data_IF_359911678124
#
_entry.id   IF_359911678124
#
_cell.length_a   1.000
_cell.length_b   1.000
_cell.length_c   1.000
_cell.angle_alpha   90.00
_cell.angle_beta   90.00
_cell.angle_gamma   90.00
#
_symmetry.space_group_name_H-M   'P 1'
#
loop_
_entity.id
_entity.type
_entity.pdbx_description
1 polymer ?
#
# COMPACT_ATOMS: atom_id res chain seq x y z
N UNK A 1 17.62 44.34 -30.45
CA UNK A 1 16.85 44.92 -29.80
C UNK A 1 16.27 44.40 -28.69
N UNK A 2 16.89 44.08 -27.61
CA UNK A 2 16.21 43.35 -26.43
C UNK A 2 15.75 44.29 -25.94
N UNK A 3 14.66 44.32 -25.45
CA UNK A 3 13.53 44.24 -24.30
C UNK A 3 12.81 43.93 -23.62
N UNK A 4 12.31 43.90 -22.46
CA UNK A 4 11.73 43.78 -21.40
C UNK A 4 11.03 42.55 -21.15
N UNK A 5 10.94 41.56 -20.47
CA UNK A 5 10.53 41.01 -19.49
C UNK A 5 10.54 40.94 -18.32
N UNK A 6 10.76 41.99 -17.37
CA UNK A 6 10.74 42.00 -15.69
C UNK A 6 9.70 43.04 -15.08
N UNK A 7 8.45 42.59 -15.15
CA UNK A 7 7.07 43.10 -14.54
C UNK A 7 6.05 42.51 -14.35
N UNK A 8 6.38 41.02 -13.54
CA UNK A 8 5.70 40.39 -12.27
C UNK A 8 5.58 39.84 -11.73
N UNK A 9 6.79 40.02 -10.88
CA UNK A 9 7.09 38.98 -9.56
C UNK A 9 7.19 39.75 -8.86
N UNK A 10 6.70 41.06 -8.85
CA UNK A 10 6.45 42.06 -7.62
C UNK A 10 5.31 42.52 -7.14
N UNK A 11 4.36 41.80 -7.32
CA UNK A 11 3.04 41.52 -6.89
C UNK A 11 2.60 40.66 -5.56
N UNK A 12 3.38 39.44 -5.56
CA UNK A 12 3.29 38.47 -4.68
C UNK A 12 3.88 38.94 -3.34
N UNK A 13 4.51 39.31 -3.73
CA UNK A 13 5.79 39.62 -1.92
C UNK A 13 4.82 40.96 -1.03
N UNK A 14 4.34 41.64 -1.65
CA UNK A 14 3.79 42.94 -0.83
C UNK A 14 2.18 42.74 0.04
N UNK A 15 1.50 41.74 -0.83
CA UNK A 15 0.50 41.40 0.44
C UNK A 15 0.74 40.49 1.63
N UNK A 16 2.30 39.90 1.81
CA UNK A 16 2.70 38.78 2.59
C UNK A 16 3.14 39.64 3.97
N UNK A 17 3.70 40.65 3.57
CA UNK A 17 4.22 41.98 4.53
C UNK A 17 3.20 43.18 5.11
N UNK A 18 1.67 43.13 4.19
CA UNK A 18 1.09 44.01 4.83
C UNK A 18 -0.12 43.23 6.11
N UNK A 19 -0.04 41.88 6.00
CA UNK A 19 -0.52 40.66 7.08
C UNK A 19 0.21 40.69 8.76
N UNK A 20 1.71 41.04 8.70
CA UNK A 20 2.15 41.77 9.87
C UNK A 20 2.23 43.16 10.33
N UNK A 21 1.37 43.85 9.94
CA UNK A 21 1.15 44.97 10.42
C UNK A 21 -0.17 45.17 11.83
N UNK A 22 -1.43 44.07 11.52
CA UNK A 22 -2.66 43.89 11.92
C UNK A 22 -2.26 43.11 13.26
N UNK A 23 -1.47 42.77 13.90
CA UNK A 23 -1.19 42.61 15.01
C UNK A 23 -2.36 41.10 15.50
N UNK A 24 -2.92 40.52 14.32
CA UNK A 24 -3.27 39.30 14.48
C UNK A 24 -2.83 38.21 13.93
N UNK A 25 -1.72 37.80 14.16
CA UNK A 25 -0.16 36.54 14.04
C UNK A 25 -0.06 36.57 15.35
N UNK A 26 0.08 37.53 16.58
CA UNK A 26 0.87 37.27 17.63
C UNK A 26 0.26 36.37 18.86
N UNK A 27 -1.19 36.19 18.37
CA UNK A 27 -1.94 35.52 19.74
C UNK A 27 -2.02 33.84 19.34
N UNK A 28 -2.23 33.56 17.71
CA UNK A 28 -2.48 31.93 17.61
C UNK A 28 -1.01 31.53 17.12
N UNK A 29 0.08 32.41 17.19
CA UNK A 29 1.77 31.57 17.17
C UNK A 29 2.25 30.93 18.34
N UNK A 30 1.29 31.60 19.83
CA UNK A 30 1.70 31.62 20.98
C UNK A 30 1.40 30.15 21.59
N UNK A 31 0.57 29.61 21.61
CA UNK A 31 -0.06 28.16 21.78
C UNK A 31 0.66 27.06 20.68
N UNK A 32 1.18 26.22 21.24
CA UNK A 32 1.68 24.91 20.57
C UNK A 32 0.72 24.65 19.95
N UNK A 33 0.63 24.34 18.43
CA UNK A 33 -0.82 23.44 17.94
C UNK A 33 -0.15 21.67 17.85
N UNK A 34 -0.87 21.46 19.36
CA UNK A 34 -0.49 19.97 19.87
C UNK A 34 -1.46 18.81 19.02
N UNK A 35 -0.46 17.67 18.47
CA UNK A 35 -1.19 15.96 17.96
C UNK A 35 -2.14 16.04 19.03
N UNK A 36 -3.14 15.23 18.85
CA UNK A 36 -4.15 14.24 19.58
C UNK A 36 -3.47 13.07 20.19
N UNK A 37 -2.22 12.82 19.48
CA UNK A 37 -1.49 11.52 19.60
C UNK A 37 -0.47 12.01 21.06
N UNK A 38 -0.43 13.33 21.44
CA UNK A 38 0.86 13.76 21.91
C UNK A 38 0.05 14.43 23.66
N UNK A 39 -1.29 14.30 23.57
CA UNK A 39 -2.34 15.17 24.66
C UNK A 39 -2.09 14.19 26.17
N UNK A 40 -1.79 12.68 25.71
CA UNK A 40 -1.58 12.39 27.43
C UNK A 40 -0.33 12.94 27.90
N UNK A 41 1.04 13.36 27.02
CA UNK A 41 1.90 13.78 27.57
C UNK A 41 1.65 15.48 28.52
N UNK A 42 0.74 15.72 27.88
CA UNK A 42 0.34 17.37 28.36
C UNK A 42 -0.77 17.31 29.04
N UNK A 43 -1.05 16.37 30.29
CA UNK A 43 -1.77 16.57 31.22
C UNK A 43 -1.62 18.12 32.13
N UNK A 44 -3.10 18.49 32.45
CA UNK A 44 -2.81 19.50 33.24
C UNK A 44 -2.84 21.30 32.30
N UNK A 45 -1.77 20.87 31.23
CA UNK A 45 -1.57 22.27 30.35
C UNK A 45 -3.11 22.52 29.30
N UNK A 46 -2.62 23.73 29.18
CA UNK A 46 -3.48 24.65 28.07
C UNK A 46 -2.82 24.01 26.88
N UNK A 47 -3.77 23.84 25.90
CA UNK A 47 -3.69 23.25 24.67
C UNK A 47 -4.26 23.96 23.41
N UNK A 48 -3.84 24.14 22.11
CA UNK A 48 -4.78 24.10 21.38
C UNK A 48 -4.96 22.37 20.65
N UNK A 49 -6.13 22.30 19.81
CA UNK A 49 -5.87 21.46 18.89
C UNK A 49 -6.89 21.39 17.74
N UNK A 50 -6.44 21.52 16.60
CA UNK A 50 -7.07 21.61 14.90
C UNK A 50 -7.33 20.05 14.53
N UNK A 51 -8.19 20.05 14.35
CA UNK A 51 -9.37 19.11 13.33
C UNK A 51 -11.05 18.74 13.09
N UNK A 52 -11.37 17.68 13.07
CA UNK A 52 -12.87 17.79 12.62
C UNK A 52 -13.67 16.67 13.63
N UNK A 53 -14.87 17.24 13.43
CA UNK A 53 -16.05 17.46 14.41
C UNK A 53 -16.60 15.72 13.89
N UNK A 54 -15.91 14.43 14.74
CA UNK A 54 -16.22 13.05 14.45
C UNK A 54 -17.57 12.87 14.69
N UNK A 55 -17.88 13.17 16.10
CA UNK A 55 -19.16 13.38 16.85
C UNK A 55 -19.68 14.77 17.50
N UNK A 56 -20.89 14.69 17.89
CA UNK A 56 -21.01 15.77 18.48
C UNK A 56 -22.41 14.66 19.71
N UNK A 57 -22.31 15.24 21.04
CA UNK A 57 -23.68 14.98 21.46
C UNK A 57 -23.68 16.03 23.13
N UNK A 58 -25.08 15.87 23.30
CA UNK A 58 -25.38 16.41 24.57
C UNK A 58 -26.07 15.57 25.75
N UNK A 59 -25.68 16.14 26.61
CA UNK A 59 -26.12 15.21 28.06
C UNK A 59 -25.94 15.93 28.72
N UNK A 60 -27.55 16.21 29.44
CA UNK A 60 -27.59 17.17 30.53
C UNK A 60 -27.23 18.72 29.80
N UNK A 61 -26.35 19.06 31.15
CA UNK A 61 -25.58 20.09 31.14
C UNK A 61 -24.39 20.07 30.20
N UNK A 62 -23.56 19.65 29.79
CA UNK A 62 -22.71 18.68 28.82
C UNK A 62 -22.92 18.42 27.48
N UNK A 63 -21.88 19.56 26.63
CA UNK A 63 -21.51 18.70 25.81
C UNK A 63 -20.19 17.67 25.62
N UNK A 64 -20.27 16.82 24.56
CA UNK A 64 -19.10 15.74 24.00
C UNK A 64 -18.84 16.25 22.88
N UNK A 65 -18.06 16.80 22.05
CA UNK A 65 -17.54 16.42 20.70
C UNK A 65 -15.88 15.61 20.67
N UNK A 66 -15.95 14.68 19.76
CA UNK A 66 -14.95 13.93 19.75
C UNK A 66 -14.55 14.81 18.37
N UNK A 67 -13.09 15.05 18.65
CA UNK A 67 -12.36 15.51 17.63
C UNK A 67 -11.15 14.64 16.63
N UNK A 68 -10.91 15.05 15.39
CA UNK A 68 -10.15 14.29 15.22
C UNK A 68 -9.01 15.07 14.35
N UNK A 69 -7.62 14.59 14.42
CA UNK A 69 -6.91 14.94 13.61
C UNK A 69 -6.42 13.57 12.93
N UNK A 70 -4.94 14.43 12.14
CA UNK A 70 -4.08 13.32 11.65
C UNK A 70 -3.46 12.35 12.34
N UNK A 71 -3.51 12.90 13.62
CA UNK A 71 -2.84 11.89 14.32
C UNK A 71 -3.51 10.91 15.19
N UNK A 72 -5.00 11.35 15.52
CA UNK A 72 -5.99 10.60 16.13
C UNK A 72 -6.95 11.20 16.46
N UNK A 73 -7.97 10.55 17.84
CA UNK A 73 -9.38 11.30 18.33
C UNK A 73 -9.16 11.22 19.76
N UNK A 74 -9.99 12.43 20.40
CA UNK A 74 -9.60 13.34 21.14
C UNK A 74 -11.18 13.64 21.86
N UNK A 75 -11.67 13.15 23.19
CA UNK A 75 -13.00 13.34 23.30
C UNK A 75 -12.93 14.95 24.10
N UNK A 76 -13.68 16.21 23.74
CA UNK A 76 -13.59 17.34 24.24
C UNK A 76 -14.73 17.37 24.88
N UNK A 77 -14.89 18.08 25.67
CA UNK A 77 -15.93 17.99 27.29
C UNK A 77 -16.33 19.65 27.21
N UNK A 78 -17.41 20.17 26.83
CA UNK A 78 -18.00 22.04 26.45
C UNK A 78 -18.57 21.97 28.47
N UNK A 79 -18.45 22.36 29.53
CA UNK A 79 -19.23 22.85 30.84
C UNK A 79 -19.49 23.82 30.71
N UNK A 80 -20.30 24.26 31.50
CA UNK A 80 -20.62 25.70 32.29
C UNK A 80 -19.44 26.31 32.88
N UNK A 81 -19.01 27.82 32.57
CA UNK A 81 -19.90 28.46 32.01
C UNK A 81 -19.64 28.89 30.09
N UNK A 82 -18.94 27.63 29.68
CA UNK A 82 -18.12 27.87 28.49
C UNK A 82 -19.65 27.54 27.22
N UNK A 83 -20.04 26.57 28.08
CA UNK A 83 -21.32 25.67 26.88
C UNK A 83 -22.59 27.01 27.06
N UNK A 84 -22.37 27.82 27.66
CA UNK A 84 -23.88 29.19 27.12
C UNK A 84 -22.92 30.23 26.32
N UNK A 85 -21.57 30.34 26.40
CA UNK A 85 -20.65 31.19 25.46
C UNK A 85 -20.77 30.69 24.29
N UNK A 86 -20.71 29.66 24.29
CA UNK A 86 -20.50 28.48 23.27
C UNK A 86 -21.79 28.46 22.47
N UNK A 87 -22.91 28.34 22.91
CA UNK A 87 -24.02 27.59 22.12
C UNK A 87 -24.22 27.64 20.80
N UNK A 88 -24.09 28.97 19.91
CA UNK A 88 -24.45 29.05 18.96
C UNK A 88 -23.51 28.13 18.04
N UNK A 89 -21.90 27.75 18.34
CA UNK A 89 -20.54 27.59 17.73
C UNK A 89 -21.05 25.71 17.76
N UNK A 90 -21.70 25.04 18.88
CA UNK A 90 -21.78 23.80 19.60
C UNK A 90 -23.24 23.66 18.39
N UNK A 91 -24.50 24.34 18.00
CA UNK A 91 -25.01 23.81 16.81
C UNK A 91 -25.06 23.98 15.61
N UNK A 92 -24.04 24.27 15.18
CA UNK A 92 -23.00 24.42 13.83
C UNK A 92 -22.18 22.97 14.17
N UNK A 93 -21.69 22.97 14.79
CA UNK A 93 -20.38 21.79 15.10
C UNK A 93 -20.97 20.36 14.57
N UNK A 94 -21.51 20.22 13.48
CA UNK A 94 -22.03 19.08 13.29
C UNK A 94 -21.05 17.90 12.18
N UNK A 95 -20.99 17.08 12.13
CA UNK A 95 -20.05 15.91 11.84
C UNK A 95 -19.36 16.51 10.21
N UNK A 96 -17.92 16.09 10.52
CA UNK A 96 -16.73 16.86 10.23
C UNK A 96 -16.81 18.46 9.46
N UNK A 97 -17.28 19.12 10.56
CA UNK A 97 -17.12 20.18 10.99
C UNK A 97 -15.47 20.53 10.99
N UNK A 98 -14.64 21.68 10.69
CA UNK A 98 -13.66 21.62 11.29
C UNK A 98 -13.18 22.60 12.46
N UNK A 99 -12.27 22.39 13.15
CA UNK A 99 -12.43 23.19 13.79
C UNK A 99 -11.53 23.74 14.95
N UNK A 100 -11.16 24.78 15.66
CA UNK A 100 -9.85 24.53 16.23
C UNK A 100 -10.33 25.06 17.99
N UNK A 101 -10.26 23.84 18.86
CA UNK A 101 -10.57 24.08 20.12
C UNK A 101 -9.52 24.23 20.81
N UNK A 102 -9.10 25.42 22.01
CA UNK A 102 -8.69 25.07 23.03
C UNK A 102 -9.25 25.19 24.18
N UNK A 103 -8.20 24.52 24.81
CA UNK A 103 -8.41 24.14 26.19
C UNK A 103 -7.91 23.24 27.27
N UNK A 104 -8.23 23.08 28.44
CA UNK A 104 -7.37 22.09 29.44
C UNK A 104 -7.36 20.47 29.03
N UNK A 105 -5.76 20.47 28.98
CA UNK A 105 -6.22 18.77 29.30
C UNK A 105 -6.22 17.82 30.46
N UNK A 106 -7.61 17.06 30.50
CA UNK A 106 -7.68 16.49 31.93
C UNK A 106 -7.39 14.98 31.74
N UNK A 107 -7.60 13.96 32.30
CA UNK A 107 -7.21 12.23 32.47
C UNK A 107 -8.58 12.01 32.97
N UNK A 108 -9.05 10.97 31.51
CA UNK A 108 -10.33 10.06 32.01
C UNK A 108 -10.10 9.31 31.23
N UNK A 109 -10.02 7.92 32.01
CA UNK A 109 -9.30 6.76 31.24
C UNK A 109 -10.77 6.18 30.64
N UNK A 110 -11.86 6.59 30.50
CA UNK A 110 -12.84 6.06 29.25
C UNK A 110 -13.29 6.98 28.11
N UNK A 111 -12.14 7.89 28.20
CA UNK A 111 -12.12 8.71 26.46
C UNK A 111 -10.49 8.48 26.11
N UNK A 112 -10.56 8.36 24.54
CA UNK A 112 -9.32 7.70 23.67
C UNK A 112 -8.11 8.13 24.31
N UNK A 113 -7.30 7.35 24.15
CA UNK A 113 -5.92 7.91 24.92
C UNK A 113 -5.84 8.10 26.03
N UNK A 114 -7.13 7.68 26.92
CA UNK A 114 -6.87 7.83 28.51
C UNK A 114 -7.01 10.09 28.85
N UNK A 115 -7.16 10.66 27.87
CA UNK A 115 -7.11 12.23 28.04
C UNK A 115 -8.27 12.67 27.42
N UNK A 116 -8.95 13.46 27.74
CA UNK A 116 -10.04 14.55 27.03
C UNK A 116 -9.88 16.05 27.29
N UNK A 117 -10.25 16.56 26.74
CA UNK A 117 -9.69 18.23 26.64
C UNK A 117 -11.06 18.81 27.03
N UNK A 118 -11.02 20.07 28.30
CA UNK A 118 -12.33 20.79 29.00
C UNK A 118 -11.64 21.60 28.08
N UNK A 119 -13.26 21.97 27.46
CA UNK A 119 -12.88 23.37 26.05
C UNK A 119 -13.25 24.64 27.00
N UNK A 120 -12.23 25.57 26.48
CA UNK A 120 -12.92 26.88 26.93
C UNK A 120 -13.21 27.98 25.52
N UNK A 121 -12.90 27.56 24.81
CA UNK A 121 -13.03 28.08 23.05
C UNK A 121 -12.89 26.97 22.29
N UNK A 122 -13.72 27.10 21.66
CA UNK A 122 -14.17 26.54 19.81
C UNK A 122 -14.24 27.68 18.76
N UNK A 123 -13.34 27.38 18.07
CA UNK A 123 -13.91 28.39 16.44
C UNK A 123 -14.08 27.73 15.46
N UNK A 124 -15.09 27.62 14.22
CA UNK A 124 -15.65 27.22 13.20
C UNK A 124 -14.72 27.50 12.36
N UNK A 125 -13.72 26.49 11.12
CA UNK A 125 -13.41 27.30 10.32
C UNK A 125 -14.37 26.65 8.85
N UNK A 126 -14.69 25.46 9.14
CA UNK A 126 -15.46 25.07 7.83
C UNK A 126 -16.84 24.43 8.12
N UNK A 127 -17.89 24.32 7.75
CA UNK A 127 -19.30 23.53 7.55
C UNK A 127 -18.99 22.05 7.34
N UNK A 128 -19.61 21.20 8.46
CA UNK A 128 -19.61 19.67 7.74
C UNK A 128 -20.91 19.84 7.40
N UNK A 129 -22.34 20.66 7.44
CA UNK A 129 -23.50 19.96 6.89
C UNK A 129 -23.87 20.09 5.61
N UNK A 130 -24.89 19.00 5.39
CA UNK A 130 -25.21 17.91 4.17
C UNK A 130 -23.91 16.76 4.07
N UNK A 131 -22.75 16.82 5.16
CA UNK A 131 -22.16 15.61 4.63
C UNK A 131 -22.52 13.89 4.51
N UNK A 132 -22.56 13.25 3.01
CA UNK A 132 -23.06 12.05 3.15
C UNK A 132 -23.18 10.75 3.52
N UNK A 133 -21.77 11.00 4.57
CA UNK A 133 -21.71 9.60 5.19
C UNK A 133 -21.52 9.45 6.66
N UNK A 134 -23.08 9.49 7.06
CA UNK A 134 -23.59 9.88 8.29
C UNK A 134 -23.50 7.67 8.98
N UNK A 135 -23.70 8.03 10.46
CA UNK A 135 -23.72 6.72 11.25
C UNK A 135 -23.92 5.38 11.00
N UNK A 136 -25.13 5.72 9.95
CA UNK A 136 -26.02 4.38 9.25
C UNK A 136 -25.11 3.44 8.22
N UNK A 137 -25.17 2.30 8.28
CA UNK A 137 -24.59 1.27 7.12
C UNK A 137 -24.65 2.04 5.74
N UNK A 138 -23.62 2.23 5.57
CA UNK A 138 -24.06 2.32 3.83
C UNK A 138 -23.36 1.07 2.91
N UNK A 139 -23.69 0.81 1.56
CA UNK A 139 -23.14 -0.13 0.72
C UNK A 139 -21.79 0.57 0.39
N UNK A 140 -21.05 -0.55 0.10
CA UNK A 140 -19.87 -0.49 -0.79
C UNK A 140 -19.52 0.68 -1.91
N UNK A 141 -20.76 0.32 -3.12
CA UNK A 141 -20.45 1.38 -4.09
C UNK A 141 -20.94 2.46 -3.68
N UNK A 142 -21.33 3.16 -2.91
CA UNK A 142 -21.95 4.40 -2.13
C UNK A 142 -20.59 4.43 -1.66
N UNK A 143 -19.81 4.21 -0.70
CA UNK A 143 -18.52 4.38 -0.46
C UNK A 143 -17.31 4.83 -1.07
N UNK A 144 -17.41 3.58 -2.31
CA UNK A 144 -16.38 4.18 -3.59
C UNK A 144 -16.87 5.20 -4.29
N UNK A 145 -18.52 5.81 -4.71
CA UNK A 145 -18.41 6.70 -4.89
C UNK A 145 -18.21 8.34 -4.19
N UNK A 146 -18.07 8.25 -2.92
CA UNK A 146 -17.72 8.81 -1.80
C UNK A 146 -16.17 8.28 -1.20
N UNK A 147 -15.42 8.01 -1.95
CA UNK A 147 -14.02 7.71 -1.73
C UNK A 147 -13.44 8.72 -1.08
N UNK A 148 -13.05 10.25 -1.60
CA UNK A 148 -12.48 11.10 -1.21
C UNK A 148 -12.72 11.58 -0.02
N UNK A 149 -14.16 11.69 0.61
CA UNK A 149 -14.83 11.50 1.71
C UNK A 149 -14.40 9.95 2.94
N UNK A 150 -14.98 9.27 2.35
CA UNK A 150 -14.72 7.94 2.80
C UNK A 150 -13.35 7.75 3.80
N UNK A 151 -12.56 8.42 2.88
CA UNK A 151 -10.40 8.03 3.76
C UNK A 151 -10.69 8.43 5.06
N UNK A 152 -11.58 9.27 5.53
CA UNK A 152 -11.52 10.10 6.65
C UNK A 152 -11.88 9.31 7.44
N UNK A 153 -12.55 8.15 7.69
CA UNK A 153 -12.85 7.40 8.52
C UNK A 153 -12.05 6.52 9.17
N UNK A 154 -12.24 6.22 10.33
CA UNK A 154 -11.02 5.51 11.27
C UNK A 154 -10.72 4.14 10.59
N UNK A 155 -11.49 3.81 9.84
CA UNK A 155 -11.31 2.22 9.30
C UNK A 155 -10.78 2.66 8.26
N UNK A 156 -10.80 3.49 7.45
CA UNK A 156 -9.58 3.66 6.44
C UNK A 156 -8.03 4.27 6.64
N UNK A 157 -8.33 4.88 7.69
CA UNK A 157 -7.44 5.67 8.10
C UNK A 157 -6.13 4.72 8.82
N UNK A 158 -6.98 3.49 9.76
CA UNK A 158 -6.16 2.64 10.10
C UNK A 158 -5.67 1.52 8.64
N UNK A 159 -6.18 1.76 8.26
CA UNK A 159 -5.57 0.77 6.89
C UNK A 159 -4.60 1.44 5.89
N UNK A 160 -4.49 2.77 5.73
CA UNK A 160 -3.46 3.99 4.80
C UNK A 160 -2.46 3.79 6.32
N UNK A 161 -2.77 3.98 7.76
CA UNK A 161 -1.32 3.81 8.42
C UNK A 161 -0.91 2.69 8.20
N UNK A 162 -1.20 1.45 8.62
CA UNK A 162 -0.92 -0.07 8.07
C UNK A 162 0.42 0.45 6.69
N UNK A 163 -0.66 0.72 5.26
CA UNK A 163 -0.04 0.53 4.39
C UNK A 163 1.11 1.32 4.32
N UNK A 164 1.38 2.85 4.83
CA UNK A 164 2.36 3.58 5.13
C UNK A 164 3.45 2.50 5.90
N UNK A 165 3.39 2.25 6.89
CA UNK A 165 3.95 1.49 7.81
C UNK A 165 5.10 0.04 6.93
N UNK A 166 4.09 -0.66 6.21
CA UNK A 166 4.58 -1.58 5.73
C UNK A 166 5.57 -1.47 4.31
N UNK A 167 5.43 0.01 3.75
CA UNK A 167 6.45 0.36 3.18
C UNK A 167 7.40 0.95 3.68
N UNK A 168 7.37 1.49 4.42
CA UNK A 168 8.36 2.28 5.15
C UNK A 168 9.64 0.80 5.73
N UNK A 169 8.90 -0.16 6.36
CA UNK A 169 9.68 -1.22 6.73
C UNK A 169 10.18 -2.14 5.46
N UNK A 170 9.91 -2.56 4.71
CA UNK A 170 10.20 -3.07 3.40
C UNK A 170 11.01 -1.97 2.42
N UNK A 171 11.15 -0.73 2.81
CA UNK A 171 12.24 0.13 1.92
C UNK A 171 13.71 -0.06 3.37
N UNK A 172 13.15 0.43 4.78
CA UNK A 172 14.45 -0.23 5.39
C UNK A 172 15.04 -1.11 5.50
N UNK A 173 14.22 -2.31 5.50
CA UNK A 173 14.94 -3.71 5.48
C UNK A 173 15.83 -4.04 4.13
N UNK A 174 15.59 -3.74 2.76
CA UNK A 174 16.11 -3.77 1.59
C UNK A 174 17.50 -2.70 1.34
N UNK A 175 17.05 -1.06 1.84
CA UNK A 175 18.11 -0.38 2.10
C UNK A 175 18.89 -1.13 3.51
N UNK A 176 18.43 -1.56 4.39
CA UNK A 176 19.65 -2.25 5.57
C UNK A 176 20.45 -3.29 5.08
N UNK A 177 20.57 -3.57 3.83
CA UNK A 177 20.61 -5.12 3.85
C UNK A 177 21.55 -4.84 2.23
N UNK A 178 21.66 -3.43 1.84
CA UNK A 178 22.51 -2.89 0.82
C UNK A 178 21.96 -3.36 -0.56
N UNK A 179 20.57 -3.24 -1.05
CA UNK A 179 19.88 -3.07 -1.60
C UNK A 179 19.67 -1.53 -2.33
N UNK A 180 19.98 -1.34 -3.53
CA UNK A 180 19.66 0.69 -4.09
C UNK A 180 18.62 0.41 -4.53
N UNK A 181 18.01 1.03 -4.22
CA UNK A 181 16.80 1.77 -4.57
C UNK A 181 16.52 2.10 -5.87
N UNK A 182 16.18 1.71 -7.55
CA UNK A 182 15.90 2.16 -8.54
C UNK A 182 15.02 2.48 -9.18
N UNK A 183 14.29 3.67 -10.11
CA UNK A 183 13.10 3.58 -10.51
C UNK A 183 13.23 3.35 -12.08
N UNK A 184 12.51 2.46 -12.24
CA UNK A 184 12.50 1.73 -13.82
C UNK A 184 11.67 2.77 -14.77
N UNK A 185 11.68 2.63 -16.02
CA UNK A 185 10.23 3.49 -16.94
C UNK A 185 9.23 2.98 -16.54
N UNK A 186 7.86 3.94 -16.13
CA UNK A 186 6.82 3.44 -16.46
C UNK A 186 6.15 3.54 -17.73
N UNK A 187 6.76 4.39 -18.81
CA UNK A 187 5.98 4.15 -20.05
C UNK A 187 7.60 3.36 -21.00
N UNK A 188 7.00 2.03 -21.68
CA UNK A 188 8.36 1.29 -22.15
C UNK A 188 7.39 0.94 -23.04
N UNK A 189 8.55 0.41 -24.51
CA UNK A 189 8.16 -0.37 -25.65
C UNK A 189 7.93 -2.08 -25.09
N UNK A 190 8.53 -2.36 -24.02
CA UNK A 190 8.34 -3.44 -23.73
C UNK A 190 7.63 -4.35 -22.58
N UNK A 191 7.21 -5.48 -22.68
CA UNK A 191 6.27 -5.70 -21.41
C UNK A 191 7.08 -7.27 -21.39
N UNK A 192 6.90 -7.46 -19.88
CA UNK A 192 7.48 -8.59 -19.10
C UNK A 192 6.48 -9.56 -18.96
N UNK A 193 5.07 -9.46 -18.76
CA UNK A 193 4.02 -10.36 -18.78
C UNK A 193 3.41 -10.27 -20.04
N UNK A 194 2.50 -11.59 -20.19
CA UNK A 194 1.45 -11.55 -21.32
C UNK A 194 0.83 -10.42 -21.85
N UNK A 195 0.97 -10.02 -23.28
CA UNK A 195 0.42 -9.02 -24.25
C UNK A 195 -0.69 -8.73 -24.12
N UNK A 196 -2.17 -9.82 -23.27
CA UNK A 196 -3.44 -9.67 -23.37
C UNK A 196 -4.12 -8.12 -22.54
N UNK A 197 -2.68 -7.65 -21.13
CA UNK A 197 -2.93 -6.95 -20.39
C UNK A 197 -2.37 -5.63 -20.08
N UNK A 198 -2.12 -4.76 -21.57
CA UNK A 198 -1.46 -3.92 -21.95
C UNK A 198 -2.35 -2.85 -21.83
N UNK A 199 -1.94 -1.69 -21.10
CA UNK A 199 -2.42 -0.44 -21.44
C UNK A 199 -1.66 0.22 -22.24
N UNK A 200 -2.25 0.71 -23.58
CA UNK A 200 -1.43 1.10 -24.70
C UNK A 200 -1.70 2.66 -24.43
N UNK A 201 -0.72 3.44 -25.06
CA UNK A 201 -0.63 4.86 -24.97
C UNK A 201 0.01 5.10 -25.88
N UNK A 202 -0.08 6.24 -26.97
CA UNK A 202 0.38 6.63 -28.10
C UNK A 202 1.94 7.50 -27.83
N UNK A 203 2.88 6.95 -27.67
CA UNK A 203 4.40 8.30 -27.14
C UNK A 203 4.89 9.05 -28.26
N UNK A 204 3.95 10.01 -29.16
CA UNK A 204 4.95 10.91 -29.91
C UNK A 204 4.85 10.27 -31.54
N UNK A 205 3.74 9.69 -31.52
CA UNK A 205 3.21 8.58 -32.61
C UNK A 205 3.75 7.14 -32.73
N UNK A 206 5.01 6.60 -31.70
CA UNK A 206 5.26 5.36 -31.60
C UNK A 206 4.30 4.73 -30.49
N UNK A 207 4.15 3.43 -30.51
CA UNK A 207 3.31 2.33 -29.59
C UNK A 207 4.06 2.39 -28.52
N UNK A 208 3.59 2.43 -27.35
CA UNK A 208 4.21 2.45 -25.58
C UNK A 208 2.93 1.77 -24.88
N UNK A 209 3.41 1.60 -23.72
CA UNK A 209 2.95 0.93 -22.66
C UNK A 209 2.85 1.44 -21.43
N UNK A 210 2.08 1.54 -20.57
CA UNK A 210 2.33 1.50 -19.43
C UNK A 210 2.96 0.22 -18.61
N UNK A 211 3.64 0.44 -17.65
CA UNK A 211 4.53 -0.82 -17.56
C UNK A 211 3.52 -1.91 -16.40
N UNK A 212 3.85 -3.32 -16.51
CA UNK A 212 3.23 -4.19 -15.88
C UNK A 212 4.55 -4.54 -15.12
N UNK A 213 5.44 -4.13 -14.97
CA UNK A 213 6.33 -4.59 -14.04
C UNK A 213 7.91 -3.69 -14.14
N UNK A 214 8.68 -3.38 -13.45
CA UNK A 214 9.64 -2.57 -13.59
C UNK A 214 10.96 -3.70 -13.70
N UNK A 215 10.72 -5.50 -13.67
CA UNK A 215 11.62 -6.80 -13.48
C UNK A 215 13.13 -6.10 -15.12
N UNK A 216 12.90 -6.03 -15.67
CA UNK A 216 13.47 -6.21 -17.04
C UNK A 216 14.39 -5.20 -17.35
N UNK A 217 14.17 -3.89 -16.77
CA UNK A 217 14.95 -2.71 -16.38
C UNK A 217 16.03 -3.17 -15.08
N UNK A 218 15.13 -3.62 -14.03
CA UNK A 218 15.67 -4.12 -13.00
C UNK A 218 17.23 -5.51 -13.07
N UNK A 219 17.10 -6.00 -14.17
CA UNK A 219 17.74 -6.96 -14.04
C UNK A 219 19.44 -6.21 -14.91
N UNK A 220 19.17 -5.36 -15.63
CA UNK A 220 19.80 -4.94 -16.32
C UNK A 220 20.99 -3.91 -14.93
N UNK A 221 19.91 -2.91 -14.38
CA UNK A 221 20.62 -2.62 -13.30
C UNK A 221 21.17 -3.40 -11.94
N UNK A 222 21.04 -4.81 -11.99
CA UNK A 222 21.64 -5.54 -10.62
C UNK A 222 22.73 -5.86 -11.40
N UNK A 223 22.61 -6.13 -12.72
CA UNK A 223 24.22 -6.01 -13.34
C UNK A 223 24.99 -5.29 -13.22
N UNK A 224 24.57 -3.48 -12.78
CA UNK A 224 25.45 -2.74 -12.43
C UNK A 224 25.71 -2.32 -11.45
N UNK A 225 25.00 -2.53 -10.19
CA UNK A 225 24.76 -2.59 -8.93
C UNK A 225 24.77 -3.68 -7.84
N UNK A 226 24.64 -4.70 -8.40
CA UNK A 226 24.56 -6.03 -7.52
C UNK A 226 23.40 -6.33 -7.09
N UNK A 227 22.78 -5.46 -6.40
CA UNK A 227 21.26 -5.67 -5.35
C UNK A 227 20.94 -4.25 -5.95
N UNK A 228 19.57 -4.26 -6.36
CA UNK A 228 18.53 -3.66 -6.59
C UNK A 228 17.24 -3.42 -5.96
N UNK A 229 16.26 -2.66 -6.06
CA UNK A 229 14.55 -2.49 -5.90
C UNK A 229 14.18 -1.91 -6.61
N UNK A 230 12.79 -2.13 -7.35
CA UNK A 230 12.06 -1.03 -7.77
C UNK A 230 10.63 -0.70 -6.52
N UNK A 231 10.05 0.43 -6.63
CA UNK A 231 9.34 0.35 -5.64
C UNK A 231 8.25 1.56 -6.57
N UNK A 232 7.29 1.20 -7.09
CA UNK A 232 6.46 1.84 -8.12
C UNK A 232 5.51 1.33 -8.81
N UNK A 233 4.71 2.23 -9.29
CA UNK A 233 3.02 1.85 -10.00
C UNK A 233 3.18 0.78 -10.73
N UNK A 234 2.34 -0.53 -11.09
CA UNK A 234 2.37 -1.25 -12.30
C UNK A 234 0.89 -0.89 -12.45
N UNK A 235 1.18 -1.57 -13.78
CA UNK A 235 -0.44 -1.49 -14.71
C UNK A 235 -1.01 -2.94 -15.42
N UNK A 236 -2.24 -3.03 -15.05
CA UNK A 236 -2.61 -4.88 -15.89
C UNK A 236 -3.86 -4.41 -16.29
N UNK A 237 -4.29 -4.17 -17.52
CA UNK A 237 -5.67 -4.20 -18.17
C UNK A 237 -6.09 -5.35 -18.17
N UNK A 238 -6.00 -6.23 -16.78
CA UNK A 238 -7.00 -7.09 -16.97
C UNK A 238 -8.73 -7.27 -16.83
N UNK A 239 -9.54 -7.75 -17.61
CA UNK A 239 -10.77 -8.19 -17.54
C UNK A 239 -10.77 -8.31 -16.13
N UNK A 240 -10.06 -8.63 -15.16
CA UNK A 240 -11.13 -9.66 -14.25
C UNK A 240 -11.66 -8.72 -13.32
N UNK A 241 -13.19 -9.90 -12.47
CA UNK A 241 -13.80 -9.14 -11.58
C UNK A 241 -13.66 -9.43 -9.97
N UNK A 242 -12.70 -10.01 -9.73
CA UNK A 242 -12.27 -10.79 -8.39
C UNK A 242 -11.75 -9.87 -7.52
N UNK A 243 -11.55 -10.39 -6.10
CA UNK A 243 -11.58 -9.17 -4.73
C UNK A 243 -9.94 -8.99 -4.75
N UNK A 244 -8.95 -9.49 -6.01
CA UNK A 244 -7.59 -9.07 -5.56
C UNK A 244 -7.03 -8.59 -6.65
N UNK A 245 -7.86 -8.04 -7.54
CA UNK A 245 -7.23 -7.10 -8.98
C UNK A 245 -7.43 -6.04 -8.78
N UNK A 246 -6.76 -4.92 -9.42
CA UNK A 246 -6.38 -4.10 -9.55
C UNK A 246 -6.03 -3.32 -10.71
N UNK A 247 -5.77 -2.48 -11.71
CA UNK A 247 -6.10 -1.65 -13.04
C UNK A 247 -4.50 -1.18 -12.67
N UNK A 248 -4.48 -0.69 -11.57
CA UNK A 248 -2.94 0.40 -11.23
C UNK A 248 -3.36 -0.48 -9.64
N UNK A 249 -1.61 -0.43 -9.57
CA UNK A 249 -1.49 -1.23 -8.18
C UNK A 249 0.18 -0.62 -7.97
N UNK A 250 1.01 -0.94 -6.27
CA UNK A 250 2.12 -1.14 -6.76
C UNK A 250 2.67 -2.26 -6.33
N UNK A 251 4.13 -2.10 -6.88
CA UNK A 251 5.02 -3.24 -6.57
C UNK A 251 6.08 -2.82 -5.94
N UNK A 252 6.77 -3.95 -4.92
CA UNK A 252 8.21 -3.73 -4.31
C UNK A 252 8.79 -5.16 -5.49
N UNK A 253 9.72 -4.52 -6.06
CA UNK A 253 10.40 -5.76 -7.07
C UNK A 253 12.05 -5.80 -6.93
N UNK A 254 12.47 -6.60 -6.12
CA UNK A 254 13.89 -7.01 -5.58
C UNK A 254 14.78 -7.54 -6.48
N UNK A 255 15.85 -7.01 -7.41
CA UNK A 255 16.54 -7.85 -8.64
C UNK A 255 18.09 -8.18 -7.59
N UNK A 256 19.07 -9.53 -8.14
CA UNK A 256 19.87 -9.73 -7.20
C UNK A 256 20.74 -10.63 -8.33
N UNK A 257 22.31 -10.24 -8.85
CA UNK A 257 23.66 -10.29 -8.96
C UNK A 257 23.59 -11.73 -8.47
N UNK A 258 24.26 -12.16 -8.89
CA UNK A 258 25.03 -13.75 -8.23
C UNK A 258 23.93 -14.12 -6.80
N UNK A 259 22.42 -14.21 -7.35
CA UNK A 259 21.50 -14.68 -6.78
C UNK A 259 21.17 -16.09 -6.84
N UNK A 260 20.94 -17.36 -6.54
CA UNK A 260 20.23 -18.38 -7.00
C UNK A 260 19.02 -18.40 -6.66
N UNK A 261 18.43 -19.21 -6.82
CA UNK A 261 16.83 -19.62 -6.73
C UNK A 261 16.65 -19.58 -5.67
N UNK A 262 17.67 -20.99 -3.99
CA UNK A 262 17.66 -20.85 -2.95
C UNK A 262 17.80 -19.98 -1.73
N UNK A 263 18.85 -18.75 -2.53
CA UNK A 263 18.74 -17.46 -1.75
C UNK A 263 17.44 -16.29 -2.01
N UNK A 264 16.78 -16.40 -3.68
CA UNK A 264 16.00 -15.73 -3.76
C UNK A 264 14.80 -16.16 -2.69
N UNK A 265 14.91 -17.22 -2.36
CA UNK A 265 13.46 -17.58 -1.78
C UNK A 265 13.96 -17.28 0.03
N UNK A 266 15.13 -17.77 0.50
CA UNK A 266 15.51 -16.97 1.61
C UNK A 266 15.36 -15.12 1.78
N UNK A 267 15.66 -14.76 0.62
CA UNK A 267 15.12 -13.23 0.80
C UNK A 267 13.88 -12.83 0.83
N UNK A 268 12.67 -13.72 0.25
CA UNK A 268 11.82 -13.14 0.38
C UNK A 268 11.15 -13.89 1.62
N UNK A 269 11.37 -14.97 2.65
CA UNK A 269 11.21 -15.02 3.86
C UNK A 269 11.88 -13.87 5.02
N UNK A 270 12.67 -13.39 4.74
CA UNK A 270 13.61 -12.13 5.50
C UNK A 270 12.69 -11.51 5.32
N UNK A 271 12.05 -10.78 4.56
CA UNK A 271 11.45 -9.23 3.99
C UNK A 271 10.23 -9.60 4.50
N UNK A 272 9.20 -10.85 4.35
CA UNK A 272 8.35 -10.96 4.87
C UNK A 272 8.25 -10.57 6.38
N UNK A 273 8.55 -12.05 6.96
CA UNK A 273 9.11 -11.74 8.75
C UNK A 273 9.07 -10.28 8.84
N UNK A 274 10.39 -9.92 8.05
CA UNK A 274 10.67 -8.40 8.98
C UNK A 274 9.12 -7.44 8.47
N UNK A 275 8.47 -7.50 7.89
CA UNK A 275 7.38 -6.17 7.79
C UNK A 275 6.25 -6.67 8.34
N UNK A 276 5.98 -7.92 8.78
CA UNK A 276 4.64 -8.44 9.53
C UNK A 276 5.02 -8.32 10.89
N UNK A 277 6.31 -8.83 11.37
CA UNK A 277 6.65 -8.57 13.17
C UNK A 277 6.90 -6.98 13.16
N UNK A 278 7.42 -6.17 12.23
CA UNK A 278 7.64 -4.99 12.16
C UNK A 278 6.22 -4.35 12.46
N UNK A 279 5.05 -4.52 11.76
CA UNK A 279 3.27 -3.69 11.82
C UNK A 279 2.91 -4.62 12.85
N UNK A 280 3.04 -5.97 13.86
CA UNK A 280 3.00 -6.28 14.97
C UNK A 280 3.79 -4.86 15.82
N UNK A 281 4.70 -5.14 15.70
CA UNK A 281 5.29 -3.78 16.75
C UNK A 281 4.76 -2.52 16.75
N UNK A 282 4.34 -1.84 15.56
CA UNK A 282 4.13 -0.26 15.46
C UNK A 282 2.63 -0.23 15.51
N UNK A 283 1.96 -0.75 15.01
CA UNK A 283 0.47 -0.93 14.59
C UNK A 283 -0.60 -0.96 15.13
N UNK A 284 -0.27 -1.37 16.64
CA UNK A 284 -1.54 -2.21 17.13
C UNK A 284 -2.51 -1.48 17.44
N UNK A 285 -2.68 -0.05 17.42
CA UNK A 285 -4.08 0.58 17.60
C UNK A 285 -4.76 0.80 16.47
N UNK A 286 -4.12 0.87 15.10
CA UNK A 286 -4.42 0.14 13.67
C UNK A 286 -5.13 -1.41 13.40
N UNK A 287 -4.32 -1.97 13.98
CA UNK A 287 -5.09 -3.84 13.56
C UNK A 287 -5.97 -3.72 14.77
N UNK A 288 -5.86 -3.43 16.03
CA UNK A 288 -7.21 -2.91 16.79
C UNK A 288 -8.69 -2.43 16.61
N UNK A 289 -7.89 -1.27 15.65
CA UNK A 289 -9.25 -0.82 14.87
C UNK A 289 -9.78 -1.21 13.97
N UNK A 290 -9.10 -1.98 13.39
CA UNK A 290 -9.68 -3.50 12.26
C UNK A 290 -10.22 -4.36 12.68
N UNK A 291 -10.30 -4.40 13.84
CA UNK A 291 -10.56 -6.11 14.70
C UNK A 291 -9.83 -7.07 14.69
N UNK A 292 -8.66 -7.31 13.95
CA UNK A 292 -7.74 -8.11 13.22
C UNK A 292 -7.30 -8.89 14.16
N UNK A 293 -7.58 -10.05 13.63
CA UNK A 293 -6.55 -11.71 14.83
C UNK A 293 -5.76 -11.78 14.36
N UNK A 294 -4.64 -11.67 15.40
CA UNK A 294 -3.25 -11.40 15.22
C UNK A 294 -2.84 -12.77 15.37
N UNK A 295 -3.62 -13.72 15.48
CA UNK A 295 -2.60 -15.30 15.82
C UNK A 295 -2.20 -15.69 14.42
N UNK A 296 -2.45 -15.12 13.15
CA UNK A 296 -1.87 -16.00 12.02
C UNK A 296 -1.01 -15.06 11.57
N UNK A 297 -0.89 -13.57 11.45
CA UNK A 297 -0.13 -12.52 11.82
C UNK A 297 1.40 -13.30 12.88
N UNK A 298 1.03 -13.56 14.18
CA UNK A 298 2.15 -13.99 15.25
C UNK A 298 2.76 -15.42 14.87
N UNK A 299 2.44 -16.04 13.70
CA UNK A 299 2.47 -17.28 13.21
C UNK A 299 3.83 -17.13 12.22
N UNK A 300 4.06 -15.96 11.90
CA UNK A 300 4.44 -15.78 10.54
C UNK A 300 6.02 -15.87 10.98
N UNK A 301 6.65 -16.74 11.03
CA UNK A 301 8.34 -16.95 11.54
C UNK A 301 8.94 -18.16 10.99
N UNK A 302 10.02 -17.77 10.29
CA UNK A 302 10.57 -18.55 9.19
C UNK A 302 11.01 -19.61 10.20
N UNK A 303 11.39 -20.92 9.45
CA UNK A 303 10.75 -20.93 7.97
C UNK A 303 10.06 -21.30 7.71
N UNK A 304 9.53 -21.13 6.07
CA UNK A 304 8.12 -20.89 5.44
C UNK A 304 8.02 -22.42 4.56
N UNK A 305 6.91 -23.45 4.77
CA UNK A 305 6.77 -24.29 4.70
C UNK A 305 6.92 -24.07 3.06
N UNK A 306 7.32 -25.82 2.39
CA UNK A 306 7.79 -25.65 0.71
C UNK A 306 6.66 -26.58 0.38
N UNK A 307 6.15 -26.37 -0.69
CA UNK A 307 5.57 -27.19 -1.52
C UNK A 307 5.46 -27.44 -2.86
N UNK A 308 6.12 -28.69 -3.83
CA UNK A 308 6.19 -28.59 -5.21
C UNK A 308 4.76 -28.60 -6.26
N UNK A 309 4.40 -27.91 -7.38
CA UNK A 309 3.13 -27.82 -7.93
C UNK A 309 2.91 -28.92 -8.12
N UNK A 310 4.01 -30.48 -8.03
CA UNK A 310 2.90 -31.48 -8.18
C UNK A 310 2.89 -31.91 -6.55
N UNK A 311 2.72 -31.44 -5.58
CA UNK A 311 2.50 -32.26 -4.61
C UNK A 311 1.15 -30.97 -3.78
N UNK A 312 1.02 -29.67 -4.41
CA UNK A 312 0.16 -28.79 -4.81
C UNK A 312 -1.49 -29.37 -5.36
N UNK A 313 -0.84 -30.09 -6.85
CA UNK A 313 -1.63 -30.78 -7.72
C UNK A 313 -2.59 -32.20 -6.33
N UNK A 314 -1.72 -32.89 -5.38
CA UNK A 314 -1.90 -33.82 -4.55
C UNK A 314 -2.71 -33.34 -4.08
N UNK A 315 -2.36 -32.66 -3.46
CA UNK A 315 -3.42 -31.66 -2.31
C UNK A 315 -4.76 -30.99 -2.97
N UNK A 316 -4.82 -30.30 -3.37
CA UNK A 316 -5.89 -30.46 -4.33
C UNK A 316 -7.36 -31.13 -4.68
N UNK A 317 -5.88 -32.33 -5.26
CA UNK A 317 -7.15 -33.36 -5.65
C UNK A 317 -7.98 -34.33 -4.90
N UNK A 318 -6.86 -34.39 -3.73
CA UNK A 318 -7.72 -34.83 -2.26
C UNK A 318 -8.53 -33.98 -1.84
N UNK A 319 -8.79 -32.51 -2.36
CA UNK A 319 -9.83 -31.87 -2.02
C UNK A 319 -11.17 -31.66 -2.97
N UNK A 320 -10.56 -32.53 -3.63
CA UNK A 320 -12.03 -33.04 -5.07
C UNK A 320 -11.76 -31.64 -6.17
N UNK A 321 -10.84 -31.13 -6.42
CA UNK A 321 -10.83 -30.47 -7.85
C UNK A 321 -9.87 -30.89 -8.69
N UNK A 322 -10.87 -31.07 -9.59
CA UNK A 322 -10.13 -31.75 -10.85
C UNK A 322 -8.68 -31.33 -11.40
N UNK A 323 -7.61 -31.84 -11.43
CA UNK A 323 -6.84 -30.84 -11.80
C UNK A 323 -5.79 -31.88 -12.63
N UNK A 324 -5.01 -31.72 -13.83
CA UNK A 324 -4.22 -32.17 -14.40
C UNK A 324 -2.44 -31.39 -14.48
N UNK A 325 -1.27 -32.15 -14.52
CA UNK A 325 0.10 -31.52 -14.86
C UNK A 325 0.16 -30.78 -15.66
N UNK A 326 0.27 -29.53 -15.29
CA UNK A 326 0.33 -28.25 -16.12
C UNK A 326 -0.98 -27.52 -16.80
N UNK A 327 -1.89 -27.56 -15.81
CA UNK A 327 -2.95 -26.55 -15.69
C UNK A 327 -2.67 -25.64 -14.76
N UNK A 328 -2.85 -24.33 -15.22
CA UNK A 328 -2.56 -23.14 -14.39
C UNK A 328 -3.51 -23.15 -12.98
N UNK A 329 -3.06 -22.99 -12.07
CA UNK A 329 -3.76 -22.56 -10.44
C UNK A 329 -3.99 -21.10 -10.56
N UNK A 330 -5.42 -21.10 -10.70
CA UNK A 330 -6.25 -20.15 -10.35
C UNK A 330 -6.36 -19.77 -8.64
N UNK A 331 -7.31 -18.45 -8.49
CA UNK A 331 -7.66 -18.04 -7.29
C UNK A 331 -8.19 -19.05 -6.50
N UNK A 332 -9.02 -20.05 -6.79
CA UNK A 332 -9.82 -20.68 -5.88
C UNK A 332 -8.68 -22.10 -5.55
N UNK A 333 -8.01 -22.45 -6.15
CA UNK A 333 -6.83 -23.31 -6.30
C UNK A 333 -5.92 -22.72 -4.87
N UNK A 334 -5.36 -21.72 -5.37
CA UNK A 334 -4.71 -20.96 -4.13
C UNK A 334 -4.80 -20.39 -3.14
N UNK A 335 -6.78 -20.57 -2.90
CA UNK A 335 -7.59 -20.11 -1.38
C UNK A 335 -7.27 -21.54 -0.87
N UNK A 336 -7.38 -22.77 -1.56
CA UNK A 336 -7.47 -23.99 -0.47
C UNK A 336 -6.07 -24.02 -0.08
N UNK A 337 -5.03 -24.21 -0.89
CA UNK A 337 -3.50 -24.30 -0.51
C UNK A 337 -3.39 -23.20 0.52
N UNK A 338 -3.78 -22.11 0.64
CA UNK A 338 -3.59 -20.91 1.48
C UNK A 338 -4.06 -21.23 3.07
N UNK A 339 -5.46 -21.94 2.77
CA UNK A 339 -6.44 -22.33 3.79
C UNK A 339 -5.37 -23.64 4.83
N UNK A 340 -4.77 -24.11 4.33
CA UNK A 340 -3.87 -25.45 4.68
C UNK A 340 -3.16 -24.94 5.68
N UNK A 341 -2.12 -23.70 5.67
CA UNK A 341 -1.17 -23.32 6.28
C UNK A 341 -1.56 -22.72 7.22
N UNK A 342 -0.49 -22.36 8.63
CA UNK A 342 -0.78 -21.21 9.36
C UNK A 342 0.16 -20.21 9.63
N UNK A 343 0.82 -20.29 8.52
CA UNK A 343 2.06 -19.08 7.96
C UNK A 343 1.78 -18.96 6.69
N UNK A 344 2.81 -18.08 5.88
CA UNK A 344 3.29 -18.18 4.35
C UNK A 344 3.87 -19.76 3.79
N UNK A 345 2.91 -20.12 2.51
CA UNK A 345 3.98 -21.38 1.89
C UNK A 345 4.41 -20.57 1.01
N UNK A 346 5.69 -21.85 0.33
CA UNK A 346 5.91 -21.19 -0.87
C UNK A 346 5.51 -22.37 -1.71
N UNK A 347 4.81 -22.17 -2.94
CA UNK A 347 4.60 -22.74 -4.09
C UNK A 347 5.81 -23.19 -5.02
N UNK A 348 6.18 -24.29 -5.38
CA UNK A 348 7.69 -24.17 -6.45
C UNK A 348 7.23 -25.14 -7.58
N UNK A 349 8.50 -24.71 -8.31
CA UNK A 349 8.56 -25.89 -9.45
C UNK A 349 7.73 -25.90 -10.22
N UNK A 350 7.11 -24.71 -10.84
CA UNK A 350 5.75 -24.66 -12.09
C UNK A 350 6.27 -25.30 -12.96
N UNK A 351 5.60 -25.77 -14.04
CA UNK A 351 5.37 -26.18 -15.78
C UNK A 351 6.32 -24.91 -16.31
N UNK A 352 7.52 -25.42 -16.75
CA UNK A 352 7.75 -24.44 -17.42
C UNK A 352 6.75 -23.08 -19.15
N UNK A 353 5.97 -24.04 -18.97
CA UNK A 353 5.24 -23.89 -19.92
C UNK A 353 3.85 -22.77 -19.55
N UNK A 354 3.67 -22.99 -18.08
CA UNK A 354 3.30 -21.60 -17.75
C UNK A 354 3.46 -20.49 -17.23
N UNK A 355 5.15 -20.51 -17.21
CA UNK A 355 6.07 -19.28 -16.54
C UNK A 355 6.27 -18.52 -17.76
N UNK A 356 6.31 -17.44 -17.03
CA UNK A 356 7.24 -16.22 -18.51
C UNK A 356 8.15 -16.69 -19.23
N UNK A 357 8.83 -16.01 -20.22
CA UNK A 357 10.28 -16.23 -20.99
C UNK A 357 11.24 -16.60 -20.18
N UNK A 358 11.33 -15.64 -19.52
CA UNK A 358 12.84 -15.40 -18.81
C UNK A 358 12.68 -15.91 -17.52
N UNK A 359 12.05 -16.96 -17.11
CA UNK A 359 12.24 -18.12 -15.77
C UNK A 359 13.37 -19.29 -16.16
N UNK A 360 14.19 -19.46 -15.59
CA UNK A 360 14.90 -20.79 -15.75
C UNK A 360 14.43 -21.38 -15.31
N UNK A 361 14.10 -22.61 -16.35
CA UNK A 361 13.91 -23.74 -16.43
C UNK A 361 15.23 -24.70 -14.76
N UNK A 362 14.50 -25.73 -14.80
CA UNK A 362 15.53 -26.33 -13.31
C UNK A 362 16.44 -27.15 -14.19
N UNK A 363 17.66 -27.40 -14.46
CA UNK A 363 18.73 -28.31 -15.36
C UNK A 363 18.63 -29.32 -14.92
N UNK A 364 17.86 -29.92 -13.69
CA UNK A 364 17.40 -31.69 -13.71
C UNK A 364 16.36 -31.80 -13.52
N UNK A 365 15.21 -30.74 -13.75
CA UNK A 365 13.66 -31.38 -14.82
C UNK A 365 13.43 -30.38 -15.68
N UNK A 366 13.44 -30.20 -16.66
CA UNK A 366 13.90 -29.04 -17.89
C UNK A 366 11.92 -28.28 -17.79
N UNK A 367 10.82 -29.77 -17.58
CA UNK A 367 9.87 -29.30 -17.96
C UNK A 367 9.37 -28.35 -16.65
N UNK A 368 10.04 -28.18 -15.63
CA UNK A 368 9.62 -27.59 -13.99
C UNK A 368 10.52 -26.22 -14.47
N UNK A 369 10.17 -24.91 -13.94
CA UNK A 369 10.83 -23.49 -13.76
C UNK A 369 11.28 -23.77 -12.37
N UNK A 370 12.42 -23.17 -11.88
CA UNK A 370 12.97 -22.19 -10.88
C UNK A 370 12.06 -20.81 -10.50
N UNK A 371 11.10 -21.26 -10.26
CA UNK A 371 9.75 -20.23 -9.72
C UNK A 371 8.97 -20.60 -8.49
N UNK A 372 8.81 -19.35 -7.87
CA UNK A 372 8.12 -19.73 -6.73
C UNK A 372 7.10 -18.44 -6.62
N UNK A 373 5.99 -18.97 -6.24
CA UNK A 373 4.51 -17.67 -5.59
C UNK A 373 4.81 -18.04 -4.32
N UNK A 374 4.62 -16.68 -3.33
CA UNK A 374 4.77 -17.19 -1.50
C UNK A 374 2.90 -16.86 -1.42
N UNK A 375 2.11 -17.76 -1.01
CA UNK A 375 1.07 -17.54 -0.37
C UNK A 375 0.44 -17.58 0.65
N UNK A 376 -0.05 -16.18 1.28
CA UNK A 376 -0.36 -16.13 2.30
C UNK A 376 -1.46 -16.98 2.55
N UNK A 377 -1.41 -17.04 4.03
CA UNK A 377 -2.66 -17.85 4.98
C UNK A 377 -3.78 -17.08 5.20
N UNK A 378 -4.94 -18.00 5.60
CA UNK A 378 -6.12 -17.62 5.07
C UNK A 378 -7.10 -17.22 4.05
N UNK A 379 -6.35 -17.95 3.38
CA UNK A 379 -7.12 -17.99 2.03
C UNK A 379 -6.57 -16.53 1.12
N UNK A 380 -6.11 -15.37 1.25
CA UNK A 380 -5.22 -14.84 0.70
C UNK A 380 -4.68 -14.90 -1.04
N UNK A 381 -4.40 -16.31 -0.81
CA UNK A 381 -3.09 -16.59 -2.03
C UNK A 381 -1.87 -15.62 -2.17
N UNK A 382 -1.97 -15.92 -3.37
CA UNK A 382 -0.63 -14.86 -3.92
C UNK A 382 -0.28 -13.64 -3.56
N UNK A 383 1.05 -13.54 -2.80
CA UNK A 383 1.42 -12.37 -2.25
C UNK A 383 3.20 -11.84 -3.08
N UNK A 384 3.25 -12.75 -3.41
CA UNK A 384 4.70 -12.62 -4.32
C UNK A 384 5.25 -13.65 -5.15
N UNK A 385 5.44 -13.30 -6.37
CA UNK A 385 5.99 -14.23 -7.14
C UNK A 385 7.08 -13.71 -7.53
N UNK A 386 8.23 -14.88 -7.92
CA UNK A 386 9.65 -14.78 -7.65
C UNK A 386 10.17 -16.05 -8.69
N UNK A 387 11.28 -15.64 -9.14
CA UNK A 387 12.26 -16.38 -9.92
C UNK A 387 13.79 -16.77 -10.16
N UNK A 388 14.41 -17.64 -10.50
CA UNK A 388 15.75 -17.30 -11.01
C UNK A 388 15.97 -17.32 -12.55
N UNK A 389 16.15 -16.15 -13.08
CA UNK A 389 16.19 -15.58 -14.01
C UNK A 389 17.23 -16.77 -15.20
N UNK A 390 17.04 -16.41 -16.63
CA UNK A 390 17.51 -17.58 -17.77
C UNK A 390 18.80 -16.50 -17.88
N UNK A 391 20.14 -16.80 -17.75
CA UNK A 391 21.30 -15.89 -18.30
C UNK A 391 22.03 -17.06 -18.86
N UNK A 392 21.77 -17.86 -19.17
CA UNK A 392 22.25 -18.16 -20.89
C UNK A 392 21.19 -17.50 -22.35
N UNK A 393 22.23 -17.20 -22.96
CA UNK A 393 22.07 -16.30 -23.83
C UNK A 393 20.74 -17.33 -25.24
N UNK A 394 21.33 -18.30 -25.50
CA UNK A 394 20.75 -19.13 -26.84
C UNK A 394 19.41 -19.61 -25.93
N UNK A 395 19.41 -20.11 -24.76
CA UNK A 395 18.23 -20.52 -24.06
C UNK A 395 16.97 -19.06 -24.08
N UNK A 396 17.85 -18.01 -23.52
CA UNK A 396 16.87 -16.86 -23.63
C UNK A 396 15.98 -16.60 -24.79
N UNK A 397 16.70 -16.36 -25.98
CA UNK A 397 16.42 -16.26 -27.35
C UNK A 397 15.37 -17.36 -27.57
N UNK A 398 15.74 -18.48 -27.37
CA UNK A 398 14.75 -19.40 -27.67
C UNK A 398 13.45 -19.78 -26.96
N UNK A 399 13.39 -18.74 -25.50
CA UNK A 399 12.37 -19.07 -25.07
C UNK A 399 11.83 -17.89 -25.33
N UNK A 400 11.95 -16.59 -25.88
CA UNK A 400 11.39 -15.55 -26.14
C UNK A 400 10.71 -15.80 -27.46
N UNK A 401 11.41 -15.93 -28.62
CA UNK A 401 10.63 -16.70 -29.93
C UNK A 401 9.16 -18.01 -29.68
N UNK A 402 9.84 -18.75 -28.93
CA UNK A 402 8.73 -19.90 -28.54
C UNK A 402 7.42 -19.22 -27.92
N UNK A 403 7.65 -17.96 -27.54
CA UNK A 403 6.16 -17.24 -26.89
C UNK A 403 5.93 -16.20 -27.98
N UNK A 404 6.33 -15.78 -29.44
CA UNK A 404 6.18 -14.77 -30.16
C UNK A 404 5.98 -13.72 -30.01
N UNK A 405 7.72 -13.44 -29.29
CA UNK A 405 7.56 -12.27 -28.80
C UNK A 405 9.07 -11.98 -30.17
N UNK A 406 9.10 -10.60 -30.42
CA UNK A 406 10.32 -9.93 -31.27
C UNK A 406 11.71 -9.75 -30.61
N UNK A 407 12.51 -10.89 -31.33
CA UNK A 407 13.93 -10.15 -30.88
C UNK A 407 14.66 -8.56 -30.64
N UNK A 408 13.91 -7.96 -32.01
CA UNK A 408 14.23 -6.68 -31.55
C UNK A 408 13.86 -6.01 -30.84
N UNK A 409 12.45 -5.89 -30.70
CA UNK A 409 12.34 -4.78 -29.52
C UNK A 409 13.33 -5.46 -28.01
N UNK A 410 13.63 -6.81 -27.79
CA UNK A 410 14.08 -7.04 -26.69
C UNK A 410 15.76 -7.61 -27.02
N UNK A 411 16.31 -6.58 -28.10
CA UNK A 411 17.60 -7.03 -28.49
C UNK A 411 18.51 -6.12 -27.13
N UNK A 412 18.53 -5.38 -26.79
CA UNK A 412 18.92 -4.66 -25.27
C UNK A 412 18.92 -5.96 -24.12
N UNK A 413 17.48 -6.17 -24.03
CA UNK A 413 17.34 -7.53 -22.98
C UNK A 413 18.24 -8.52 -22.82
N UNK A 414 18.49 -8.90 -24.11
CA UNK A 414 19.09 -9.89 -24.78
C UNK A 414 20.73 -9.67 -24.99
N UNK A 415 21.14 -8.57 -24.80
CA UNK A 415 22.34 -8.22 -24.58
C UNK A 415 23.03 -8.64 -23.01
N UNK A 416 21.87 -7.81 -22.16
CA UNK A 416 22.48 -8.38 -20.69
C UNK A 416 23.45 -9.96 -20.71
N UNK A 417 22.71 -10.79 -21.46
CA UNK A 417 23.45 -12.38 -21.74
C UNK A 417 24.53 -12.81 -22.33
N UNK A 418 24.93 -11.40 -23.41
CA UNK A 418 25.87 -11.58 -24.11
C UNK A 418 26.96 -11.28 -23.51
N UNK A 419 27.23 -9.91 -22.36
CA UNK A 419 27.94 -8.87 -22.01
C UNK A 419 28.15 -9.64 -20.47
N UNK A 420 28.77 -10.04 -20.10
CA UNK A 420 29.28 -10.53 -18.42
C UNK A 420 27.92 -10.68 -17.40
N UNK A 421 27.53 -11.77 -18.12
CA UNK A 421 25.76 -12.65 -17.92
C UNK A 421 26.39 -13.70 -16.51
N UNK A 422 25.52 -13.52 -15.07
CA UNK A 422 25.47 -13.83 -14.02
C UNK A 422 24.31 -14.67 -13.80
N UNK A 423 24.12 -15.94 -13.03
CA UNK A 423 23.14 -16.43 -12.51
C UNK A 423 22.53 -14.89 -11.78
N UNK A 424 20.93 -15.08 -11.75
CA UNK A 424 20.71 -13.35 -11.08
C UNK A 424 19.02 -14.08 -10.48
N UNK A 425 18.51 -13.59 -9.66
CA UNK A 425 16.93 -13.52 -9.62
C UNK A 425 16.55 -12.88 -8.41
N UNK A 426 14.72 -12.34 -8.87
CA UNK A 426 14.73 -11.72 -8.01
C UNK A 426 13.09 -11.94 -7.92
N UNK A 427 12.13 -11.23 -7.38
CA UNK A 427 11.03 -11.12 -6.97
C UNK A 427 9.97 -9.89 -7.14
N UNK A 428 8.50 -9.93 -7.14
CA UNK A 428 7.69 -8.74 -6.95
C UNK A 428 6.50 -9.23 -5.98
N UNK A 429 6.32 -7.87 -4.83
CA UNK A 429 5.92 -8.49 -3.62
C UNK A 429 4.23 -7.35 -4.44
N UNK A 430 3.06 -7.70 -4.37
CA UNK A 430 2.44 -7.22 -4.64
C UNK A 430 1.95 -6.43 -3.49
N UNK A 431 2.06 -4.76 -3.05
CA UNK A 431 1.87 -4.07 -2.30
C UNK A 431 0.28 -4.41 -1.67
N UNK A 432 -0.74 -4.31 -2.54
CA UNK A 432 -2.26 -4.14 -2.05
C UNK A 432 -2.41 -5.40 -1.18
N UNK A 433 -2.12 -6.91 -2.55
CA UNK A 433 -2.40 -8.13 -1.43
C UNK A 433 -2.01 -8.35 -0.45
N UNK A 434 -0.60 -7.52 0.11
CA UNK A 434 0.39 -7.52 1.48
C UNK A 434 -0.52 -6.80 2.71
N UNK A 435 -0.84 -5.81 2.14
CA UNK A 435 -2.01 -4.93 2.53
C UNK A 435 -2.98 -5.27 3.21
N UNK A 436 -4.14 -6.02 2.22
CA UNK A 436 -4.85 -6.83 2.30
C UNK A 436 -4.71 -7.88 3.53
N UNK A 437 -3.79 -8.96 3.08
CA UNK A 437 -3.66 -10.27 4.17
C UNK A 437 -3.49 -9.29 5.52
N UNK A 438 -2.74 -8.55 5.69
CA UNK A 438 -1.85 -8.20 7.02
C UNK A 438 -3.32 -7.15 7.75
N UNK A 439 -3.87 -6.43 6.94
CA UNK A 439 -4.80 -5.56 7.50
C UNK A 439 -5.97 -6.77 7.77
N UNK A 440 -6.09 -7.85 7.54
CA UNK A 440 -7.59 -8.76 7.32
C UNK A 440 -8.58 -7.99 6.56
N UNK A 441 -8.04 -7.63 5.19
CA UNK A 441 -9.29 -7.00 4.55
C UNK A 441 -9.98 -8.58 3.25
N UNK A 442 -11.37 -8.10 3.10
CA UNK A 442 -11.94 -8.71 1.80
C UNK A 442 -11.37 -8.74 0.48
N UNK A 443 -10.96 -7.60 0.57
CA UNK A 443 -10.92 -7.00 -0.94
C UNK A 443 -9.87 -6.20 -1.33
N UNK A 444 -8.80 -5.97 -2.03
CA UNK A 444 -7.64 -4.93 -2.51
C UNK A 444 -8.31 -4.09 -2.86
N UNK A 445 -9.26 -3.31 -2.92
CA UNK A 445 -9.94 -1.83 -3.32
C UNK A 445 -9.75 -1.32 -1.83
N UNK A 446 -9.53 -1.61 -0.98
CA UNK A 446 -9.71 -0.82 0.41
C UNK A 446 -8.02 -0.33 0.76
N UNK A 447 -7.64 -0.83 0.11
CA UNK A 447 -5.79 -1.03 0.48
C UNK A 447 -5.24 -0.31 0.31
N UNK A 448 -6.04 1.03 -1.24
CA UNK A 448 -5.27 1.74 -1.57
C UNK A 448 -6.25 3.28 -1.70
N UNK A 449 -5.69 4.65 -1.19
CA UNK A 449 -6.29 5.81 -1.36
C UNK A 449 -7.63 5.62 -2.21
N UNK A 450 -6.99 5.47 -3.48
CA UNK A 450 -8.13 5.80 -5.04
C UNK A 450 -7.61 4.75 -5.94
N UNK A 451 -8.96 3.20 -5.83
CA UNK A 451 -8.53 2.40 -6.26
C UNK A 451 -8.85 2.27 -8.07
N UNK A 452 -8.20 1.70 -8.75
CA UNK A 452 -8.26 1.79 -10.23
C UNK A 452 -8.66 0.15 -10.03
N UNK A 453 -9.79 -0.22 -10.69
CA UNK A 453 -10.65 -1.72 -10.92
C UNK A 453 -11.38 -1.28 -12.73
N UNK A 454 -11.62 -2.43 -12.91
CA UNK A 454 -12.31 -2.77 -14.24
C UNK A 454 -13.56 -1.66 -14.67
N UNK A 455 -14.35 -1.50 -13.82
CA UNK A 455 -15.62 -0.63 -13.52
C UNK A 455 -15.28 0.93 -12.63
N UNK A 456 -14.17 1.24 -12.12
CA UNK A 456 -13.89 1.90 -11.41
C UNK A 456 -12.52 3.07 -11.89
N UNK A 457 -13.24 4.12 -12.39
CA UNK A 457 -12.47 5.08 -12.60
C UNK A 457 -11.92 6.40 -12.28
N UNK A 458 -13.68 6.47 -11.13
CA UNK A 458 -13.59 8.27 -10.10
C UNK A 458 -14.05 7.18 -8.99
N UNK A 459 -13.60 8.50 -8.20
CA UNK A 459 -12.86 9.33 -7.72
C UNK A 459 -11.36 8.89 -7.76
#
# INVERSE_FOLDING_TARGET
MLSSAHGKISVIVGDVFRAQELGLESRIERMAVMLIQELHLHVDEQVTVKGWVVHHRSSGKIDFLVIRDGSGQVQTVVREPARTALAEVLTQAVQETSVVVEGRVGIDPRSPGGVEVVVEQIQLIGSGHDYPIGPKAHGVDFLMDHRHLWVRSARQSAILRIRAAIIRLARNFLDGHGFVVADPPIITPSFAEGSTSLFAIDYFGEPAYLSQSGQLYMEALAMALGKVYAFGPTFRAEKSKTRRHLSEFWMIEPEMAFCDFEENLWWQEQLIEAIVQGVLAECQVELATLERDLSHLQAVVRPFPRITYRQALEQLTAEGFELQFGDDLGAPHETALARAYDRPVFLTHFPTRLKAFYMQPDPRDPELALAADLLAPEGYGEIIGGSERIYDYELMRSRLVSQGLDEGQYAWYLDLRRFGTVPHSGFGVGLERLVAWIAGLDHVRETTPFPRTLTRLWP
#
